data_IF_110277988120
#
_entry.id   IF_110277988120
#
_cell.length_a   1.000
_cell.length_b   1.000
_cell.length_c   1.000
_cell.angle_alpha   90.00
_cell.angle_beta   90.00
_cell.angle_gamma   90.00
#
_symmetry.space_group_name_H-M   'P 1'
#
loop_
_entity.id
_entity.type
_entity.pdbx_description
1 polymer ?
#
# COMPACT_ATOMS: atom_id res chain seq x y z
N UNK A 1 5.75 -9.71 -6.30
CA UNK A 1 4.32 -9.94 -7.04
C UNK A 1 4.22 -10.00 -8.75
N UNK A 2 5.31 -9.25 -9.58
CA UNK A 2 5.92 -8.99 -10.70
C UNK A 2 5.84 -10.31 -11.11
N UNK A 3 6.23 -11.81 -10.24
CA UNK A 3 7.30 -12.91 -11.15
C UNK A 3 5.69 -13.79 -10.40
N UNK A 4 4.34 -12.99 -10.05
CA UNK A 4 3.49 -14.38 -9.71
C UNK A 4 2.95 -14.74 -11.48
N UNK A 5 2.56 -15.86 -11.84
CA UNK A 5 1.96 -16.42 -13.08
C UNK A 5 0.15 -16.70 -12.24
N UNK A 6 -0.27 -15.92 -12.61
CA UNK A 6 -1.96 -16.10 -12.23
C UNK A 6 -2.89 -17.78 -13.03
N UNK A 7 -2.37 -17.89 -14.19
CA UNK A 7 -2.83 -18.95 -14.75
C UNK A 7 -2.21 -20.44 -13.91
N UNK A 8 -0.63 -20.29 -14.20
CA UNK A 8 -0.28 -21.24 -13.02
C UNK A 8 -0.84 -21.29 -11.61
N UNK A 9 -0.51 -20.49 -10.79
CA UNK A 9 -0.97 -20.28 -9.48
C UNK A 9 -2.73 -20.90 -9.36
N UNK A 10 -3.50 -20.75 -10.65
CA UNK A 10 -4.97 -21.32 -10.35
C UNK A 10 -4.87 -22.76 -10.83
N UNK A 11 -4.08 -23.19 -11.24
CA UNK A 11 -3.70 -24.87 -12.00
C UNK A 11 -3.62 -25.25 -10.17
N UNK A 12 -2.64 -25.30 -10.12
CA UNK A 12 -2.08 -25.10 -9.17
C UNK A 12 -3.27 -25.14 -7.85
N UNK A 13 -4.09 -24.44 -7.55
CA UNK A 13 -5.23 -23.93 -6.17
C UNK A 13 -6.50 -24.66 -6.71
N UNK A 14 -6.12 -25.32 -8.09
CA UNK A 14 -7.89 -25.98 -8.29
C UNK A 14 -7.30 -27.89 -7.89
N UNK A 15 -6.02 -28.20 -8.57
CA UNK A 15 -5.28 -29.42 -8.18
C UNK A 15 -5.41 -29.73 -6.28
N UNK A 16 -5.11 -28.61 -5.63
CA UNK A 16 -4.94 -28.19 -4.39
C UNK A 16 -6.46 -28.86 -3.67
N UNK A 17 -7.84 -28.36 -4.39
CA UNK A 17 -9.21 -28.46 -4.24
C UNK A 17 -9.58 -29.68 -4.21
N UNK A 18 -8.77 -30.75 -5.21
CA UNK A 18 -9.07 -32.12 -5.01
C UNK A 18 -9.02 -33.08 -4.02
N UNK A 19 -7.56 -32.43 -3.26
CA UNK A 19 -6.70 -33.42 -2.70
C UNK A 19 -7.01 -32.66 -1.27
N UNK A 20 -8.04 -31.86 -0.37
CA UNK A 20 -7.54 -30.90 0.22
C UNK A 20 -8.81 -30.55 1.42
N UNK A 21 -8.59 -31.17 2.41
CA UNK A 21 -9.77 -31.16 3.22
C UNK A 21 -9.67 -30.40 4.90
N UNK A 22 -10.63 -30.34 5.05
CA UNK A 22 -11.03 -29.59 6.53
C UNK A 22 -10.72 -28.24 6.16
N UNK A 23 -9.57 -27.39 7.08
CA UNK A 23 -9.32 -25.86 7.40
C UNK A 23 -8.49 -25.70 6.05
N UNK A 24 -7.91 -26.78 5.47
CA UNK A 24 -6.89 -26.58 3.81
C UNK A 24 -7.57 -26.11 2.82
N UNK A 25 -8.60 -27.07 2.54
CA UNK A 25 -9.40 -26.52 1.27
C UNK A 25 -10.27 -25.24 2.36
N UNK A 26 -10.18 -24.64 2.98
CA UNK A 26 -10.97 -23.55 2.91
C UNK A 26 -10.42 -22.20 3.04
N UNK A 27 -9.17 -22.43 3.05
CA UNK A 27 -7.42 -21.93 2.72
C UNK A 27 -7.16 -21.73 1.44
N UNK A 28 -7.39 -22.86 0.53
CA UNK A 28 -7.37 -23.05 -0.92
C UNK A 28 -8.70 -22.20 -1.24
N UNK A 29 -9.67 -22.61 -1.12
CA UNK A 29 -11.17 -21.72 -1.68
C UNK A 29 -10.44 -20.44 -1.70
N UNK A 30 -10.30 -19.57 -0.45
CA UNK A 30 -10.35 -18.16 -0.30
C UNK A 30 -9.33 -17.18 -1.67
N UNK A 31 -7.97 -18.27 -1.56
CA UNK A 31 -6.93 -18.44 -2.71
C UNK A 31 -7.38 -17.97 -3.53
N UNK A 32 -8.13 -19.42 -4.43
CA UNK A 32 -8.66 -19.57 -5.21
C UNK A 32 -9.81 -17.92 -6.27
N UNK A 33 -10.47 -17.77 -4.93
CA UNK A 33 -11.25 -16.76 -5.24
C UNK A 33 -10.47 -15.26 -5.12
N UNK A 34 -9.62 -15.24 -4.84
CA UNK A 34 -8.50 -13.51 -5.02
C UNK A 34 -7.85 -14.02 -6.89
N UNK A 35 -7.52 -15.15 -6.84
CA UNK A 35 -6.83 -15.29 -7.96
C UNK A 35 -7.60 -14.84 -9.26
N UNK A 36 -8.74 -15.79 -9.38
CA UNK A 36 -9.68 -15.60 -10.48
C UNK A 36 -10.38 -14.45 -10.41
N UNK A 37 -10.08 -13.46 -8.97
CA UNK A 37 -10.74 -12.20 -9.30
C UNK A 37 -9.97 -11.10 -9.84
N UNK A 38 -8.08 -10.91 -9.71
CA UNK A 38 -7.60 -10.58 -10.21
C UNK A 38 -7.51 -10.75 -11.38
N UNK A 39 -7.28 -12.47 -11.98
CA UNK A 39 -7.40 -12.65 -13.86
C UNK A 39 -9.05 -12.16 -14.24
N UNK A 40 -9.94 -12.29 -13.90
CA UNK A 40 -11.34 -11.35 -14.21
C UNK A 40 -10.59 -9.92 -14.88
N UNK A 41 -10.37 -9.65 -13.87
CA UNK A 41 -10.23 -7.90 -13.63
C UNK A 41 -9.45 -7.31 -14.56
N UNK A 42 -8.08 -8.29 -15.29
CA UNK A 42 -6.77 -8.02 -15.70
C UNK A 42 -6.42 -6.68 -14.73
N UNK A 43 -6.69 -6.51 -13.81
CA UNK A 43 -5.43 -5.95 -12.71
C UNK A 43 -4.64 -6.85 -12.26
N UNK A 44 -3.44 -6.29 -12.65
CA UNK A 44 -2.02 -6.59 -11.64
C UNK A 44 -2.26 -6.73 -10.35
N UNK A 45 -1.57 -8.05 -9.97
CA UNK A 45 -1.68 -7.85 -8.13
C UNK A 45 -0.04 -6.72 -7.72
N UNK A 46 0.65 -6.13 -9.05
CA UNK A 46 1.90 -5.52 -8.72
C UNK A 46 1.15 -4.15 -8.25
N UNK A 47 0.43 -4.13 -8.44
CA UNK A 47 -0.68 -2.74 -8.38
C UNK A 47 -0.77 -2.71 -7.33
N UNK A 48 -1.07 -3.34 -5.73
CA UNK A 48 -1.02 -3.31 -4.75
C UNK A 48 -0.01 -2.51 -4.09
N UNK A 49 1.38 -2.56 -4.82
CA UNK A 49 2.14 -1.92 -4.49
C UNK A 49 1.91 -0.27 -4.87
N UNK A 50 2.20 0.60 -4.17
CA UNK A 50 2.19 2.16 -4.25
C UNK A 50 3.78 2.38 -4.79
N UNK A 51 4.13 2.88 -6.09
CA UNK A 51 5.73 3.63 -6.41
C UNK A 51 5.10 5.30 -6.09
N UNK A 52 4.08 5.19 -6.74
CA UNK A 52 3.39 7.06 -6.92
C UNK A 52 2.36 7.44 -6.33
N UNK A 53 2.00 7.89 -5.19
CA UNK A 53 1.05 8.00 -4.32
C UNK A 53 0.00 9.15 -4.41
N UNK A 54 -1.42 8.97 -5.30
CA UNK A 54 -1.64 10.43 -5.34
C UNK A 54 -2.16 11.46 -4.72
N UNK A 55 -2.47 12.32 -4.85
CA UNK A 55 -3.04 13.47 -4.08
C UNK A 55 -4.20 13.94 -4.26
N UNK A 56 -5.43 13.90 -3.63
CA UNK A 56 -6.60 14.41 -3.76
C UNK A 56 -6.27 16.30 -3.99
N UNK A 57 -6.68 16.59 -5.01
CA UNK A 57 -7.00 18.10 -5.46
C UNK A 57 -7.38 19.11 -4.18
N UNK A 58 -6.60 20.10 -4.00
CA UNK A 58 -6.79 21.30 -3.01
C UNK A 58 -8.49 21.55 -2.57
N UNK A 59 -9.66 22.06 -3.76
CA UNK A 59 -10.23 21.66 -3.19
C UNK A 59 -11.57 20.84 -2.79
N UNK A 60 -10.97 19.63 -2.30
CA UNK A 60 -11.88 18.59 -1.44
C UNK A 60 -10.70 18.74 -0.03
N UNK A 61 -9.58 19.61 -0.45
CA UNK A 61 -9.12 19.35 1.57
C UNK A 61 -8.58 21.35 1.61
N UNK A 62 -10.25 21.55 1.78
CA UNK A 62 -9.75 22.68 2.13
C UNK A 62 -9.09 23.43 2.96
N UNK A 63 -8.46 24.44 3.16
CA UNK A 63 -7.78 25.55 4.51
C UNK A 63 -8.32 26.26 4.65
N UNK A 64 -9.28 26.84 5.86
CA UNK A 64 -9.95 28.21 5.52
C UNK A 64 -9.43 28.83 6.77
N UNK A 65 -9.08 30.11 6.41
CA UNK A 65 -8.41 31.25 7.14
C UNK A 65 -10.13 31.53 8.05
N UNK A 66 -10.01 31.67 9.77
CA UNK A 66 -10.89 31.98 10.26
C UNK A 66 -10.34 33.16 11.39
N UNK A 67 -11.27 34.05 11.83
CA UNK A 67 -10.88 35.60 12.62
C UNK A 67 -10.11 35.27 13.77
N UNK A 68 -9.53 36.24 13.43
CA UNK A 68 -7.91 36.19 14.52
C UNK A 68 -6.76 35.78 14.04
N UNK A 69 -6.80 35.10 13.37
CA UNK A 69 -5.12 34.78 12.13
C UNK A 69 -5.27 33.00 12.37
N UNK A 70 -6.20 32.38 13.05
CA UNK A 70 -6.29 30.65 13.22
C UNK A 70 -6.98 30.34 11.31
N UNK A 71 -6.24 29.27 11.35
CA UNK A 71 -6.13 28.20 10.31
C UNK A 71 -7.30 26.87 10.86
N UNK A 72 -8.38 26.90 10.39
CA UNK A 72 -9.22 25.39 10.39
C UNK A 72 -8.48 25.19 8.87
N UNK A 73 -7.86 23.10 9.13
CA UNK A 73 -7.38 22.57 7.98
C UNK A 73 -8.17 21.23 8.21
N UNK A 74 -8.26 20.39 7.05
CA UNK A 74 -8.59 18.95 6.85
C UNK A 74 -7.22 18.06 7.70
N UNK A 75 -7.65 17.23 8.25
CA UNK A 75 -6.79 16.08 8.96
C UNK A 75 -6.00 15.54 7.54
N UNK A 76 -6.54 15.40 6.15
CA UNK A 76 -5.98 14.84 5.58
C UNK A 76 -4.50 15.60 5.19
N UNK A 77 -4.64 17.18 5.51
CA UNK A 77 -3.41 17.61 5.04
C UNK A 77 -2.31 17.59 6.07
N UNK A 78 -2.56 16.91 6.84
CA UNK A 78 -1.53 16.72 8.16
C UNK A 78 -1.20 15.10 8.03
N UNK A 79 -1.97 14.24 6.79
CA UNK A 79 -1.86 12.86 7.03
C UNK A 79 -0.74 12.89 5.75
N UNK A 80 -1.00 13.74 4.79
CA UNK A 80 0.36 14.28 3.47
C UNK A 80 1.47 14.57 3.89
N UNK A 81 1.34 15.70 5.20
CA UNK A 81 2.37 16.16 5.42
C UNK A 81 3.64 15.36 6.37
N UNK A 82 2.51 14.05 6.69
CA UNK A 82 3.63 13.61 7.58
C UNK A 82 4.28 12.45 6.73
N UNK A 83 3.23 11.91 5.55
CA UNK A 83 4.36 10.98 4.57
C UNK A 83 5.15 12.04 3.51
N UNK A 84 5.05 13.19 3.16
CA UNK A 84 6.28 14.03 2.80
C UNK A 84 7.52 14.05 3.40
N UNK A 85 7.32 14.60 4.74
CA UNK A 85 8.31 14.67 5.55
C UNK A 85 9.11 13.26 5.55
N UNK A 86 8.52 12.04 5.70
CA UNK A 86 9.23 10.78 6.03
C UNK A 86 9.73 10.36 4.87
N UNK A 87 8.98 11.07 3.53
CA UNK A 87 9.91 10.30 2.30
C UNK A 87 11.27 11.16 1.72
N UNK A 88 10.93 12.23 2.31
CA UNK A 88 12.05 13.34 1.58
C UNK A 88 13.44 13.01 2.76
N UNK A 89 12.85 12.40 3.88
CA UNK A 89 13.97 12.02 4.86
C UNK A 89 14.80 10.75 4.52
N UNK A 90 13.91 9.77 4.28
CA UNK A 90 14.31 8.57 3.64
C UNK A 90 15.51 9.09 2.51
N UNK A 91 14.72 9.56 1.62
CA UNK A 91 15.84 9.83 0.17
C UNK A 91 17.39 10.94 0.82
N UNK A 92 17.07 11.96 1.83
CA UNK A 92 18.29 11.90 2.30
C UNK A 92 18.82 11.26 3.26
N UNK A 93 18.45 10.25 3.91
CA UNK A 93 19.12 9.21 4.61
C UNK A 93 20.43 8.21 3.25
N UNK A 94 19.27 7.90 2.20
CA UNK A 94 19.95 7.33 1.08
C UNK A 94 20.78 8.07 0.81
N UNK A 95 21.26 9.24 0.48
CA UNK A 95 21.59 9.95 -0.57
C UNK A 95 23.25 10.26 0.83
N UNK A 96 23.28 10.55 1.67
CA UNK A 96 23.92 10.41 3.46
C UNK A 96 24.52 9.01 3.32
N UNK A 97 24.25 8.14 2.65
CA UNK A 97 24.64 6.65 2.80
C UNK A 97 24.76 6.38 4.27
N UNK A 98 23.52 6.28 4.90
CA UNK A 98 22.99 6.08 6.43
C UNK A 98 23.26 4.56 6.59
N UNK A 99 23.41 4.04 7.61
CA UNK A 99 23.31 2.60 7.97
C UNK A 99 21.88 2.12 7.31
N UNK A 100 22.22 0.47 7.25
CA UNK A 100 20.66 0.17 6.89
C UNK A 100 19.55 0.13 8.25
N UNK A 101 20.27 -0.34 9.52
CA UNK A 101 19.28 -0.24 10.00
C UNK A 101 18.52 1.38 10.43
N UNK A 102 19.23 2.60 10.31
CA UNK A 102 18.43 3.57 10.12
C UNK A 102 17.39 3.65 9.37
N UNK A 103 17.96 3.53 7.93
CA UNK A 103 17.10 3.38 6.91
C UNK A 103 15.80 2.35 6.50
N UNK A 104 16.33 1.20 7.26
CA UNK A 104 15.08 0.31 7.46
C UNK A 104 14.00 0.68 8.44
N UNK A 105 14.43 1.60 9.78
CA UNK A 105 13.39 2.26 10.32
C UNK A 105 12.46 3.48 10.20
N UNK A 106 13.37 4.32 9.00
CA UNK A 106 12.50 5.22 8.42
C UNK A 106 11.78 4.89 6.95
N UNK A 107 12.13 3.62 6.79
CA UNK A 107 11.12 2.73 5.68
C UNK A 107 10.06 2.40 6.47
N UNK A 108 9.84 1.70 7.85
CA UNK A 108 8.55 1.50 8.14
C UNK A 108 7.80 2.89 8.72
N UNK A 109 8.67 3.74 9.13
CA UNK A 109 7.94 4.77 9.21
C UNK A 109 7.01 5.63 8.16
N UNK A 110 7.62 4.86 7.08
CA UNK A 110 7.47 5.81 5.76
C UNK A 110 5.72 4.79 6.01
N UNK A 111 6.19 3.47 5.30
CA UNK A 111 4.74 2.43 6.01
C UNK A 111 3.86 2.81 6.74
N UNK A 112 3.89 3.26 7.79
CA UNK A 112 3.02 3.41 8.68
C UNK A 112 2.30 5.05 8.61
N UNK A 113 2.86 5.92 7.81
CA UNK A 113 2.32 7.24 7.37
C UNK A 113 1.62 7.25 6.53
N UNK A 114 1.81 5.76 5.37
CA UNK A 114 1.21 5.36 4.31
C UNK A 114 -0.68 4.87 4.50
N UNK A 115 -0.17 4.01 5.44
CA UNK A 115 -1.32 3.38 6.31
C UNK A 115 -2.05 3.70 6.78
N UNK A 116 -1.58 4.92 7.60
CA UNK A 116 -2.33 5.95 7.97
C UNK A 116 -3.41 6.98 7.72
N UNK A 117 -3.03 7.54 6.43
CA UNK A 117 -3.47 8.39 5.15
C UNK A 117 -4.61 7.44 4.99
#
# INVERSE_FOLDING_TARGET
>A
LEEIDLDEELKLLRDELESATGQRLTRAIKRLEVVESFRNSGNKPSWMILDVLPIIPPEIRPMVQLDGGRFATSDLNDLYRRVINRNNRLKRLLDLGAPGIIVQNEKRMLQEAVDAL
#
